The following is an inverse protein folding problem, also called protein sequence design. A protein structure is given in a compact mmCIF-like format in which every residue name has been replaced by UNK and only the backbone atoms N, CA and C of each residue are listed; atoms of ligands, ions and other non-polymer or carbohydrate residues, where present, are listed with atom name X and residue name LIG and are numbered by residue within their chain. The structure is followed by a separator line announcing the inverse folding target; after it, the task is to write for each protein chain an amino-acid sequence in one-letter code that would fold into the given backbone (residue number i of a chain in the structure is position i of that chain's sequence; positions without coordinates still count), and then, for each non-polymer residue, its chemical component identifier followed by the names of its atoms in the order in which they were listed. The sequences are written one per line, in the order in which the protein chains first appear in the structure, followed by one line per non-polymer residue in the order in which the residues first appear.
data_IF_394939354389
#
_entry.id   IF_394939354389
#
_cell.length_a   1.000
_cell.length_b   1.000
_cell.length_c   1.000
_cell.angle_alpha   90.00
_cell.angle_beta   90.00
_cell.angle_gamma   90.00
#
_symmetry.space_group_name_H-M   'P 1'
#
loop_
_entity.id
_entity.type
_entity.pdbx_description
1 polymer ?
#
# COMPACT_ATOMS: atom_id res chain seq x y z
N UNK A 1 -13.62 -8.71 -4.06
CA UNK A 1 -12.44 -8.33 -2.57
C UNK A 1 -11.72 -7.15 -3.80
N UNK A 2 -11.09 -6.86 -4.78
CA UNK A 2 -10.14 -5.96 -5.18
C UNK A 2 -11.08 -4.59 -5.31
N UNK A 3 -12.38 -4.55 -5.80
CA UNK A 3 -13.22 -3.41 -5.43
C UNK A 3 -13.88 -2.85 -3.66
N UNK A 4 -13.66 -3.61 -3.29
CA UNK A 4 -13.65 -2.87 -2.01
C UNK A 4 -12.45 -2.45 -1.61
N UNK A 5 -11.09 -2.56 -1.62
CA UNK A 5 -10.06 -1.86 -1.91
C UNK A 5 -10.33 -0.57 -2.08
N UNK A 6 -10.24 -0.41 -3.74
CA UNK A 6 -10.98 0.62 -4.70
C UNK A 6 -11.79 1.75 -3.89
N UNK A 7 -13.06 1.10 -3.69
CA UNK A 7 -13.80 1.93 -2.67
C UNK A 7 -13.61 2.52 -1.51
N UNK A 8 -12.81 2.06 -0.51
CA UNK A 8 -13.02 2.51 0.50
C UNK A 8 -11.69 3.66 0.52
N UNK A 9 -10.77 3.47 -0.54
CA UNK A 9 -9.93 4.41 -0.71
C UNK A 9 -10.24 5.59 -1.94
N UNK A 10 -11.24 5.64 -2.32
CA UNK A 10 -11.71 6.61 -3.06
C UNK A 10 -11.56 8.12 -3.17
N UNK A 11 -11.95 8.47 -1.84
CA UNK A 11 -11.73 9.54 -1.76
C UNK A 11 -10.58 9.97 -1.19
N UNK A 12 -9.62 9.36 -0.94
CA UNK A 12 -8.21 9.76 -0.42
C UNK A 12 -7.08 9.42 -1.72
N UNK A 13 -7.58 9.93 -2.78
CA UNK A 13 -6.05 9.29 -3.79
C UNK A 13 -5.62 10.78 -3.69
N UNK A 14 -4.19 10.96 -3.68
CA UNK A 14 -3.57 12.19 -3.72
C UNK A 14 -2.07 11.13 -4.50
N UNK A 15 -1.16 12.38 -4.66
CA UNK A 15 0.05 12.58 -5.46
C UNK A 15 1.10 11.66 -4.45
N UNK A 16 1.54 10.56 -5.16
CA UNK A 16 2.48 9.79 -4.42
C UNK A 16 3.69 10.58 -4.05
N UNK A 17 4.23 10.38 -3.11
CA UNK A 17 5.29 11.14 -2.19
C UNK A 17 6.54 9.23 -2.37
N UNK A 18 8.04 9.59 -2.89
CA UNK A 18 8.83 9.44 -3.20
C UNK A 18 9.48 9.37 -1.31
N UNK A 19 9.75 8.30 -0.25
CA UNK A 19 9.45 9.11 1.18
C UNK A 19 8.83 10.21 1.22
N UNK A 20 9.34 11.41 1.48
CA UNK A 20 8.50 12.40 1.95
C UNK A 20 8.35 13.35 1.09
N UNK A 21 8.72 13.16 -0.04
CA UNK A 21 8.58 14.62 -1.19
C UNK A 21 7.87 14.16 -2.63
N UNK A 22 7.09 14.66 -2.90
CA UNK A 22 6.76 14.88 -4.22
C UNK A 22 8.12 14.37 -5.72
N UNK A 23 8.00 13.53 -5.76
CA UNK A 23 9.62 13.02 -6.92
C UNK A 23 9.60 12.90 -8.35
N UNK A 24 10.11 12.97 -8.94
CA UNK A 24 9.73 12.77 -11.02
C UNK A 24 10.16 10.69 -10.83
N UNK A 25 10.48 10.50 -9.68
CA UNK A 25 10.83 8.79 -10.06
C UNK A 25 9.76 7.93 -9.29
N UNK A 26 8.74 8.77 -8.96
CA UNK A 26 7.57 7.79 -8.50
C UNK A 26 6.06 9.27 -8.80
N UNK A 27 5.96 9.06 -9.60
CA UNK A 27 4.45 9.48 -10.68
C UNK A 27 2.89 9.07 -10.48
N UNK A 28 2.85 7.76 -9.62
CA UNK A 28 0.93 7.78 -9.14
C UNK A 28 0.72 8.16 -8.69
N UNK A 29 -0.08 8.28 -7.70
CA UNK A 29 -1.68 8.48 -7.08
C UNK A 29 -1.40 6.78 -5.94
N UNK A 30 -1.90 7.52 -4.55
CA UNK A 30 -1.90 7.03 -3.93
C UNK A 30 -2.92 7.45 -2.44
N UNK A 31 -3.67 5.77 -2.07
CA UNK A 31 -4.39 6.32 -0.77
C UNK A 31 -3.71 4.90 0.34
N UNK A 32 -4.20 5.31 1.57
CA UNK A 32 -4.15 4.42 2.43
C UNK A 32 -5.15 4.21 3.32
N UNK A 33 -5.15 2.47 3.35
CA UNK A 33 -6.43 2.14 4.89
C UNK A 33 -5.89 2.23 5.81
N UNK A 34 -5.84 3.57 6.22
CA UNK A 34 -5.68 3.82 7.74
C UNK A 34 -6.94 5.20 8.70
N UNK A 35 -8.10 4.95 8.16
CA UNK A 35 -9.41 5.26 8.24
C UNK A 35 -10.19 4.38 8.74
N UNK A 36 -10.95 4.21 9.92
CA UNK A 36 -12.32 3.68 10.57
C UNK A 36 -12.85 2.06 9.38
N UNK A 37 -13.57 3.35 8.50
CA UNK A 37 -14.18 2.33 7.37
C UNK A 37 -13.21 1.85 6.20
N UNK A 38 -11.95 2.22 6.36
CA UNK A 38 -11.06 0.88 5.45
C UNK A 38 -10.90 0.12 6.74
N UNK A 39 -10.07 0.47 7.86
CA UNK A 39 -9.63 -0.61 8.95
C UNK A 39 -10.96 -1.36 9.43
N UNK A 40 -11.95 -1.06 9.61
CA UNK A 40 -13.20 -1.64 10.06
C UNK A 40 -13.69 -2.19 8.98
N UNK A 41 -13.68 -2.60 7.68
CA UNK A 41 -14.38 -3.55 6.62
C UNK A 41 -13.61 -4.70 6.80
N UNK A 42 -14.65 -5.93 6.68
CA UNK A 42 -14.79 -7.24 6.98
C UNK A 42 -14.01 -8.09 5.51
N UNK A 43 -14.15 -7.12 4.86
CA UNK A 43 -13.01 -7.44 3.47
C UNK A 43 -11.98 -7.38 3.71
N UNK A 44 -11.31 -6.45 4.03
CA UNK A 44 -10.13 -5.44 4.25
C UNK A 44 -9.14 -6.33 5.16
N UNK A 45 -9.95 -6.54 6.50
CA UNK A 45 -9.19 -7.15 7.18
C UNK A 45 -9.39 -8.85 6.85
N UNK A 46 -10.15 -9.52 6.17
CA UNK A 46 -9.88 -11.07 5.82
C UNK A 46 -8.74 -11.00 5.01
N UNK A 47 -8.45 -9.80 3.96
CA UNK A 47 -7.06 -9.90 3.14
C UNK A 47 -6.04 -9.73 4.00
N UNK A 48 -6.20 -8.98 4.99
CA UNK A 48 -4.80 -8.95 5.94
C UNK A 48 -4.56 -10.31 6.44
N UNK A 49 -5.67 -11.24 7.23
CA UNK A 49 -5.55 -12.14 7.99
C UNK A 49 -4.63 -13.43 7.03
N UNK A 50 -5.29 -13.67 5.06
CA UNK A 50 -5.06 -13.64 4.84
C UNK A 50 -3.71 -13.40 4.04
N UNK A 51 -2.83 -12.61 3.90
CA UNK A 51 -1.51 -12.25 4.03
C UNK A 51 -0.84 -12.88 5.31
N UNK A 52 -1.14 -12.27 6.50
CA UNK A 52 -0.76 -12.97 7.72
C UNK A 52 -0.31 -14.08 7.74
N UNK A 53 -1.42 -15.48 7.30
CA UNK A 53 -1.49 -17.04 7.23
C UNK A 53 -0.49 -17.11 6.14
N UNK A 54 -0.20 -16.51 4.63
CA UNK A 54 0.54 -16.73 3.61
C UNK A 54 1.95 -17.01 4.01
N UNK A 55 2.25 -14.98 4.88
CA UNK A 55 3.73 -14.81 5.09
C UNK A 55 4.32 -15.36 6.36
N UNK A 56 3.44 -15.73 7.26
CA UNK A 56 3.68 -16.10 8.74
C UNK A 56 3.58 -14.76 9.71
N UNK A 57 3.72 -13.62 9.16
CA UNK A 57 4.14 -12.73 9.64
C UNK A 57 2.87 -11.80 10.38
N UNK A 58 2.44 -11.60 11.54
CA UNK A 58 1.58 -11.30 12.31
C UNK A 58 1.06 -9.65 11.45
N UNK A 59 0.21 -9.33 11.78
CA UNK A 59 -0.65 -7.84 11.41
C UNK A 59 0.06 -6.95 12.14
N UNK A 60 0.13 -6.94 13.39
CA UNK A 60 1.01 -5.71 14.24
C UNK A 60 2.48 -5.29 13.23
N UNK A 61 2.45 -5.99 12.45
CA UNK A 61 4.11 -6.25 12.04
C UNK A 61 4.14 -5.36 10.60
N UNK A 62 2.69 -5.06 10.08
CA UNK A 62 1.99 -4.70 8.49
C UNK A 62 2.22 -3.18 8.92
N UNK A 63 2.27 -2.28 7.94
CA UNK A 63 2.18 -1.32 7.59
C UNK A 63 0.67 -0.96 7.09
N UNK A 64 -0.15 -0.16 7.08
CA UNK A 64 -1.98 -0.07 6.59
C UNK A 64 -1.34 0.04 4.84
N UNK A 65 -2.32 -0.81 4.59
CA UNK A 65 -2.68 -1.03 2.92
C UNK A 65 -2.48 0.18 2.06
N UNK A 66 -0.85 0.17 1.15
CA UNK A 66 -1.53 1.30 0.42
C UNK A 66 -1.49 1.05 -0.94
N UNK A 67 -3.09 1.51 -1.26
CA UNK A 67 -3.35 1.67 -2.64
C UNK A 67 -3.01 2.54 -3.65
N UNK A 68 -2.76 1.77 -4.92
CA UNK A 68 -1.68 2.77 -5.31
C UNK A 68 -2.70 3.18 -7.12
N UNK A 69 -2.74 4.08 -7.71
CA UNK A 69 -3.29 4.05 -9.27
C UNK A 69 -2.39 4.97 -9.81
N UNK A 70 -1.78 3.84 -10.85
CA UNK A 70 -1.53 4.66 -12.42
C UNK A 70 -2.17 4.94 -13.11
N UNK A 71 -2.12 6.63 -13.69
CA UNK A 71 -2.24 6.41 -15.07
C UNK A 71 -1.70 6.26 -16.50
N UNK A 72 -2.30 6.55 -17.44
CA UNK A 72 -1.20 6.15 -18.79
C UNK A 72 -0.13 7.13 -18.20
N UNK A 73 0.98 6.75 -18.60
CA UNK A 73 2.31 7.45 -18.64
C UNK A 73 3.07 7.25 -17.26
N UNK A 74 1.82 6.86 -16.83
CA UNK A 74 2.70 7.00 -15.06
C UNK A 74 3.52 5.55 -14.85
N UNK A 75 4.91 6.13 -13.60
CA UNK A 75 5.35 5.06 -13.44
C UNK A 75 5.91 5.27 -11.97
N UNK A 76 6.90 3.94 -11.20
CA UNK A 76 7.70 3.80 -10.15
C UNK A 76 8.92 3.54 -10.57
N UNK A 77 10.41 4.39 -11.16
CA UNK A 77 11.67 3.66 -11.02
C UNK A 77 12.00 2.85 -10.33
N UNK A 78 13.25 1.88 -10.77
CA UNK A 78 13.67 0.86 -9.78
C UNK A 78 14.01 1.40 -8.65
N UNK A 79 13.40 0.73 -7.74
CA UNK A 79 13.73 0.95 -5.85
C UNK A 79 14.25 -0.37 -4.99
N UNK A 80 14.62 -0.19 -3.60
CA UNK A 80 13.95 -0.71 -3.03
C UNK A 80 13.14 -0.68 -1.85
N UNK A 81 11.61 -1.25 -1.44
CA UNK A 81 10.82 -0.70 -0.73
C UNK A 81 11.34 -0.71 0.78
N UNK A 82 12.58 -1.10 1.22
CA UNK A 82 13.80 -0.80 2.16
C UNK A 82 14.55 0.64 2.10
N UNK A 83 13.05 1.57 2.80
CA UNK A 83 13.93 2.77 2.55
C UNK A 83 14.36 3.60 3.96
N UNK A 84 14.23 2.64 5.13
CA UNK A 84 14.23 3.16 6.51
C UNK A 84 15.46 3.07 7.01
N UNK A 85 15.89 4.00 8.16
CA UNK A 85 17.15 3.70 8.64
C UNK A 85 16.79 2.64 9.79
N UNK A 86 17.78 1.72 10.62
CA UNK A 86 17.37 1.10 11.01
C UNK A 86 17.26 1.33 12.39
N UNK A 87 17.95 2.38 12.21
CA UNK A 87 17.09 2.96 13.81
C UNK A 87 16.14 3.58 13.86
N UNK A 88 14.99 3.73 13.28
CA UNK A 88 13.79 4.19 12.98
C UNK A 88 13.06 3.36 14.31
N UNK A 89 11.82 4.10 15.22
CA UNK A 89 11.28 3.54 15.98
C UNK A 89 9.70 2.06 15.29
N UNK A 90 10.30 2.61 13.91
CA UNK A 90 8.91 1.96 13.26
C UNK A 90 9.88 0.36 12.97
N UNK A 91 11.10 0.59 13.02
CA UNK A 91 11.71 -0.98 12.00
C UNK A 91 11.82 -0.82 10.49
N UNK A 92 12.49 -2.12 10.44
CA UNK A 92 12.80 -2.43 8.67
C UNK A 92 12.02 -3.08 8.04
N UNK A 93 11.76 -2.79 7.00
CA UNK A 93 10.54 -4.00 5.72
C UNK A 93 11.37 -5.20 5.37
N UNK A 94 10.86 -6.04 5.93
CA UNK A 94 11.74 -7.31 5.29
C UNK A 94 10.94 -7.80 4.20
N UNK A 95 9.80 -7.65 4.02
CA UNK A 95 8.71 -8.02 2.82
C UNK A 95 7.66 -7.43 2.36
N UNK A 96 7.40 -7.36 1.04
CA UNK A 96 6.54 -6.29 0.31
C UNK A 96 5.86 -7.80 -0.40
N UNK A 97 4.01 -7.55 -0.15
CA UNK A 97 3.01 -8.18 -0.74
C UNK A 97 2.26 -7.03 -1.72
N UNK A 98 2.80 -7.68 -3.19
CA UNK A 98 1.88 -7.14 -3.94
C UNK A 98 0.75 -7.21 -3.93
N UNK A 99 -0.74 -6.54 -4.69
CA UNK A 99 -1.58 -7.42 -4.77
C UNK A 99 -2.09 -6.28 -6.12
N UNK A 100 -2.49 -6.75 -7.56
CA UNK A 100 -2.72 -6.58 -8.02
C UNK A 100 -4.68 -6.14 -8.34
N UNK A 101 -4.69 -4.87 -8.09
CA UNK A 101 -6.54 -4.54 -8.11
C UNK A 101 -7.60 -4.69 -9.35
N UNK A 102 -6.33 -4.56 -10.54
CA UNK A 102 -7.00 -4.33 -11.87
C UNK A 102 -6.07 -4.93 -12.82
N UNK A 103 -6.63 -5.26 -13.78
CA UNK A 103 -5.72 -5.71 -14.61
C UNK A 103 -5.64 -4.42 -16.21
N UNK A 104 -4.78 -3.97 -16.24
CA UNK A 104 -4.48 -2.96 -17.11
C UNK A 104 -4.77 -3.27 -18.51
N UNK A 105 -5.72 -3.00 -19.15
CA UNK A 105 -5.91 -3.29 -20.68
C UNK A 105 -4.55 -2.89 -21.82
#
# INVERSE_FOLDING_TARGET
EAQAFIDTCHDGFQRSLAGDVVSPVRTSDQAWCSTAPCLENPLVEAVQQRVANLTGIPPQNAEFFQVVRYREGQFYKLHHDQNTHPDTHSGVRLLTFFIYLFEPL
#
